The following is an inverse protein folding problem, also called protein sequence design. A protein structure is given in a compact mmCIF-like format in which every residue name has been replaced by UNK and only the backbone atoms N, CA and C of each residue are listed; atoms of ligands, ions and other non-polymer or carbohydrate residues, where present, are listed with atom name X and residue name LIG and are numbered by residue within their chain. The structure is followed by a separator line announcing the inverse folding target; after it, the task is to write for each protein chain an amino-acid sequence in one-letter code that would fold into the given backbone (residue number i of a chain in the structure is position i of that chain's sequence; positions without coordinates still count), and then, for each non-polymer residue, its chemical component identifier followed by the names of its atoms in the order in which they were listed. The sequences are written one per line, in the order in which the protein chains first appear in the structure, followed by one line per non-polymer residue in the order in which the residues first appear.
data_IF_254509060204
#
_entry.id   IF_254509060204
#
_cell.length_a   1.000
_cell.length_b   1.000
_cell.length_c   1.000
_cell.angle_alpha   90.00
_cell.angle_beta   90.00
_cell.angle_gamma   90.00
#
_symmetry.space_group_name_H-M   'P 1'
#
loop_
_entity.id
_entity.type
_entity.pdbx_description
1 polymer ?
#
# COMPACT_ATOMS: atom_id res chain seq x y z
N UNK A 1 -12.51 27.65 0.57
CA UNK A 1 -12.99 27.12 1.77
C UNK A 1 -12.99 25.51 1.37
N UNK A 2 -12.08 24.53 1.61
CA UNK A 2 -12.41 23.54 1.48
C UNK A 2 -13.47 22.79 2.21
N UNK A 3 -14.74 22.22 1.72
CA UNK A 3 -15.77 21.88 2.75
C UNK A 3 -15.40 20.58 3.23
N UNK A 4 -14.55 20.23 4.18
CA UNK A 4 -14.33 18.89 4.72
C UNK A 4 -15.85 17.88 5.08
N UNK A 5 -16.66 18.51 5.09
CA UNK A 5 -18.42 17.59 5.41
C UNK A 5 -18.09 17.19 4.22
N UNK A 6 -18.39 17.44 3.08
CA UNK A 6 -18.84 17.29 1.96
C UNK A 6 -17.89 16.49 0.88
N UNK A 7 -16.46 16.41 1.35
CA UNK A 7 -15.77 15.54 1.33
C UNK A 7 -15.64 14.67 1.83
N UNK A 8 -15.80 14.14 3.23
CA UNK A 8 -16.19 13.04 3.73
C UNK A 8 -17.27 12.39 3.24
N UNK A 9 -18.32 12.92 2.90
CA UNK A 9 -19.64 12.03 2.28
C UNK A 9 -19.12 11.57 0.82
N UNK A 10 -18.53 12.43 0.16
CA UNK A 10 -18.20 11.71 -0.58
C UNK A 10 -17.16 10.35 -1.19
N UNK A 11 -16.05 10.30 -0.32
CA UNK A 11 -15.12 9.69 0.23
C UNK A 11 -15.95 8.46 0.59
N UNK A 12 -16.66 9.06 1.73
CA UNK A 12 -17.73 7.73 2.43
C UNK A 12 -18.73 7.17 1.54
N UNK A 13 -19.29 7.64 0.78
CA UNK A 13 -20.03 7.25 -0.17
C UNK A 13 -19.50 6.35 -1.47
N UNK A 14 -18.39 6.99 -1.95
CA UNK A 14 -17.64 6.17 -2.87
C UNK A 14 -17.06 4.68 -2.46
N UNK A 15 -16.37 4.88 -1.05
CA UNK A 15 -15.80 3.43 -0.78
C UNK A 15 -17.19 2.51 0.04
N UNK A 16 -18.25 3.34 0.84
CA UNK A 16 -19.30 2.31 1.31
C UNK A 16 -20.48 1.66 0.15
N UNK A 17 -20.66 2.75 -0.46
CA UNK A 17 -22.04 2.40 -1.81
C UNK A 17 -21.14 1.99 -2.82
N UNK A 18 -20.28 2.03 -3.38
CA UNK A 18 -19.66 0.94 -4.42
C UNK A 18 -18.28 0.42 -4.73
N UNK A 19 -17.21 1.44 -3.65
CA UNK A 19 -16.18 0.09 -4.05
C UNK A 19 -16.09 -1.24 -2.98
N UNK A 20 -16.36 -0.94 -1.73
CA UNK A 20 -16.64 -2.51 -0.73
C UNK A 20 -17.51 -3.21 -1.57
N UNK A 21 -18.83 -2.64 -1.96
CA UNK A 21 -19.63 -3.64 -2.89
C UNK A 21 -19.10 -4.58 -3.93
N UNK A 22 -18.68 -3.47 -4.86
CA UNK A 22 -17.94 -4.11 -6.23
C UNK A 22 -17.40 -5.32 -5.81
N UNK A 23 -16.09 -5.38 -5.14
CA UNK A 23 -15.55 -6.61 -4.39
C UNK A 23 -16.51 -7.33 -3.40
N UNK A 24 -17.00 -7.37 -2.78
CA UNK A 24 -17.81 -7.82 -2.25
C UNK A 24 -18.74 -8.96 -2.96
N UNK A 25 -19.12 -8.40 -4.25
CA UNK A 25 -19.83 -8.93 -5.07
C UNK A 25 -19.32 -9.73 -6.20
N UNK A 26 -17.73 -9.24 -6.68
CA UNK A 26 -17.44 -9.54 -7.96
C UNK A 26 -16.14 -10.39 -7.20
N UNK A 27 -15.50 -10.18 -6.64
CA UNK A 27 -14.13 -10.78 -6.32
C UNK A 27 -14.75 -12.39 -5.80
N UNK A 28 -15.33 -12.77 -4.85
CA UNK A 28 -15.49 -14.28 -4.31
C UNK A 28 -15.62 -15.41 -4.99
N UNK A 29 -14.34 -16.00 -5.26
CA UNK A 29 -14.80 -17.50 -5.40
C UNK A 29 -15.11 -18.63 -4.73
N UNK A 30 -16.62 -18.59 -4.63
CA UNK A 30 -17.09 -19.61 -3.92
C UNK A 30 -17.55 -21.12 -4.40
N UNK A 31 -16.83 -21.69 -5.05
CA UNK A 31 -16.40 -23.07 -5.54
C UNK A 31 -14.93 -23.28 -4.70
N UNK A 32 -14.31 -22.37 -4.88
CA UNK A 32 -13.03 -23.09 -4.61
C UNK A 32 -12.26 -22.30 -3.04
N UNK A 33 -12.51 -20.95 -3.20
CA UNK A 33 -12.73 -19.75 -2.43
C UNK A 33 -11.06 -19.17 -2.55
N UNK A 34 -11.07 -18.15 -2.03
CA UNK A 34 -10.21 -16.81 -2.18
C UNK A 34 -10.94 -16.16 -2.69
N UNK A 35 -10.09 -15.25 -3.76
CA UNK A 35 -10.77 -13.89 -4.77
C UNK A 35 -10.14 -13.97 -5.98
N UNK A 36 -10.82 -13.56 -7.01
CA UNK A 36 -10.72 -13.37 -8.17
C UNK A 36 -10.49 -11.98 -8.09
N UNK A 37 -9.03 -11.45 -8.55
CA UNK A 37 -8.52 -10.45 -8.73
C UNK A 37 -8.55 -9.61 -10.01
N UNK A 38 -8.75 -10.79 -11.12
CA UNK A 38 -8.81 -10.24 -12.49
C UNK A 38 -10.20 -10.05 -12.63
N UNK A 39 -10.38 -8.77 -12.73
CA UNK A 39 -11.69 -8.22 -12.79
C UNK A 39 -11.80 -6.64 -14.35
N UNK A 40 -12.39 -7.07 -15.37
CA UNK A 40 -12.35 -6.04 -16.09
C UNK A 40 -13.17 -5.12 -15.56
N UNK A 41 -14.02 -4.08 -16.48
CA UNK A 41 -14.62 -2.83 -16.26
C UNK A 41 -16.11 -3.14 -15.53
N UNK A 42 -16.57 -4.46 -15.97
CA UNK A 42 -17.89 -4.62 -15.59
C UNK A 42 -17.73 -5.04 -14.12
N UNK A 43 -16.81 -5.70 -13.76
CA UNK A 43 -16.32 -6.99 -12.75
C UNK A 43 -16.24 -8.56 -13.38
N UNK A 44 -16.53 -8.88 -14.68
CA UNK A 44 -16.75 -9.77 -15.19
C UNK A 44 -14.95 -10.52 -14.96
N UNK A 45 -14.67 -11.69 -15.12
CA UNK A 45 -13.70 -12.19 -14.26
C UNK A 45 -12.95 -12.85 -15.62
N UNK A 46 -11.42 -12.15 -16.15
CA UNK A 46 -11.13 -12.51 -17.26
C UNK A 46 -9.69 -13.21 -17.05
N UNK A 47 -9.51 -13.70 -15.76
CA UNK A 47 -8.32 -14.71 -15.81
C UNK A 47 -8.70 -15.13 -13.76
N UNK A 48 -8.33 -16.43 -13.89
CA UNK A 48 -8.73 -17.20 -12.72
C UNK A 48 -7.05 -17.28 -11.53
N UNK A 49 -5.99 -16.75 -11.98
CA UNK A 49 -4.76 -17.19 -11.38
C UNK A 49 -5.07 -15.94 -9.64
N UNK A 50 -4.36 -16.78 -8.95
CA UNK A 50 -4.77 -16.24 -7.83
C UNK A 50 -3.66 -15.47 -7.38
N UNK A 51 -3.08 -14.50 -6.57
CA UNK A 51 -1.91 -13.69 -6.34
C UNK A 51 -1.96 -13.60 -4.86
N UNK A 52 -1.09 -14.42 -3.87
CA UNK A 52 -0.73 -14.50 -2.91
C UNK A 52 -1.12 -12.87 -2.34
N UNK A 53 -0.54 -12.21 -2.54
CA UNK A 53 -0.21 -10.79 -1.54
C UNK A 53 -1.57 -9.78 -2.43
N UNK A 54 -2.11 -10.23 -3.35
CA UNK A 54 -3.48 -9.44 -2.84
C UNK A 54 -5.24 -10.66 -2.51
N UNK A 55 -4.36 -11.89 -2.26
CA UNK A 55 -5.48 -12.45 -1.46
C UNK A 55 -5.31 -11.75 0.03
N UNK A 56 -3.83 -11.78 0.61
CA UNK A 56 -3.70 -10.95 1.70
C UNK A 56 -4.08 -9.64 2.09
N UNK A 57 -3.98 -8.64 1.16
CA UNK A 57 -4.65 -7.88 0.99
C UNK A 57 -6.88 -7.27 0.63
N UNK A 58 -6.79 -7.92 0.38
CA UNK A 58 -8.29 -8.04 0.43
C UNK A 58 -9.16 -8.75 1.69
N UNK A 59 -8.27 -9.91 2.27
CA UNK A 59 -8.82 -10.09 3.75
C UNK A 59 -8.14 -9.08 4.34
N UNK A 60 -7.00 -8.32 4.77
CA UNK A 60 -6.61 -7.25 5.32
C UNK A 60 -7.58 -6.08 5.54
N UNK A 61 -8.64 -6.03 3.89
CA UNK A 61 -9.27 -5.04 3.68
C UNK A 61 -10.80 -5.14 4.53
N UNK A 62 -11.22 -5.86 4.17
CA UNK A 62 -12.45 -6.58 5.01
C UNK A 62 -12.53 -6.86 6.32
N UNK A 63 -11.64 -7.45 7.00
CA UNK A 63 -11.41 -7.63 8.09
C UNK A 63 -11.15 -6.04 8.87
N UNK A 64 -10.58 -5.27 8.40
CA UNK A 64 -10.00 -3.65 8.69
C UNK A 64 -11.40 -3.36 8.78
N UNK A 65 -12.48 -3.13 7.61
CA UNK A 65 -13.77 -2.96 7.47
C UNK A 65 -14.76 -3.20 8.93
N UNK A 66 -14.40 -4.46 9.20
CA UNK A 66 -15.49 -5.28 10.38
C UNK A 66 -14.98 -4.71 11.65
N UNK A 67 -13.87 -4.58 11.64
CA UNK A 67 -13.10 -3.77 12.92
C UNK A 67 -13.27 -2.42 13.35
N UNK A 68 -13.38 -1.43 12.41
CA UNK A 68 -13.16 -0.47 12.40
C UNK A 68 -14.22 0.70 11.71
N UNK A 69 -15.66 0.58 11.05
CA UNK A 69 -16.56 0.35 10.43
C UNK A 69 -17.06 0.09 11.03
N UNK A 70 -17.92 -0.74 10.94
CA UNK A 70 -18.98 -1.54 10.98
C UNK A 70 -18.96 -3.08 11.15
N UNK A 71 -19.04 -3.94 12.62
CA UNK A 71 -19.64 -5.11 12.40
C UNK A 71 -20.28 -5.90 11.39
N UNK A 72 -19.99 -5.54 10.55
CA UNK A 72 -21.44 -6.25 9.73
C UNK A 72 -20.39 -7.92 9.25
N UNK A 73 -21.21 -8.79 9.50
CA UNK A 73 -20.99 -10.20 9.29
C UNK A 73 -20.31 -11.27 7.61
N UNK A 74 -21.46 -10.58 7.06
CA UNK A 74 -20.81 -10.47 5.68
C UNK A 74 -19.31 -9.84 5.28
N UNK A 75 -18.82 -8.97 5.80
CA UNK A 75 -17.43 -8.32 5.31
C UNK A 75 -16.42 -9.22 6.82
N UNK A 76 -17.06 -10.33 8.00
CA UNK A 76 -16.51 -10.82 8.31
C UNK A 76 -15.84 -12.34 7.77
N UNK A 77 -17.06 -12.88 7.37
CA UNK A 77 -17.50 -13.75 6.22
C UNK A 77 -16.62 -13.68 4.87
N UNK A 78 -16.87 -12.69 4.15
CA UNK A 78 -15.18 -12.41 3.06
C UNK A 78 -14.01 -12.58 3.08
N UNK A 79 -13.47 -11.82 4.55
CA UNK A 79 -12.39 -12.07 4.85
C UNK A 79 -11.96 -13.42 5.43
N UNK A 80 -13.20 -14.21 6.49
CA UNK A 80 -12.34 -15.49 6.98
C UNK A 80 -12.36 -16.38 5.89
N UNK A 81 -12.92 -16.20 4.60
CA UNK A 81 -13.34 -17.02 3.08
C UNK A 81 -12.16 -17.00 2.89
N UNK A 82 -11.30 -15.50 2.13
CA UNK A 82 -9.88 -15.22 2.04
C UNK A 82 -9.06 -16.10 2.71
N UNK A 83 -9.28 -15.70 4.21
CA UNK A 83 -7.67 -16.69 4.95
C UNK A 83 -7.58 -17.87 4.96
N UNK A 84 -8.95 -18.78 4.93
CA UNK A 84 -9.12 -20.06 5.20
C UNK A 84 -8.26 -20.91 3.47
N UNK A 85 -8.62 -19.87 2.51
CA UNK A 85 -7.58 -20.32 1.04
C UNK A 85 -6.85 -19.89 1.42
N UNK A 86 -5.62 -19.09 1.82
CA UNK A 86 -4.89 -19.01 2.00
C UNK A 86 -4.18 -19.76 3.25
N UNK A 87 -4.40 -20.05 4.11
CA UNK A 87 -4.00 -20.66 5.16
C UNK A 87 -3.97 -22.35 4.20
N UNK A 88 -4.68 -22.90 3.29
CA UNK A 88 -4.69 -23.84 3.04
C UNK A 88 -3.90 -24.46 1.95
N UNK A 89 -3.44 -23.15 0.88
CA UNK A 89 -3.05 -23.02 -0.35
C UNK A 89 -1.51 -22.15 -0.07
N UNK A 90 -2.08 -21.22 0.52
CA UNK A 90 -0.99 -20.08 0.07
C UNK A 90 0.11 -20.15 0.27
N UNK A 91 0.46 -21.66 0.95
CA UNK A 91 1.97 -21.78 1.67
C UNK A 91 2.52 -23.08 1.66
N UNK A 92 4.01 -23.70 1.28
CA UNK A 92 4.05 -24.58 1.03
C UNK A 92 4.14 -25.81 2.59
N UNK A 93 3.44 -25.10 3.71
CA UNK A 93 2.95 -26.16 4.61
C UNK A 93 4.51 -25.40 5.87
N UNK A 94 5.16 -24.67 5.60
CA UNK A 94 6.30 -23.97 6.13
C UNK A 94 6.20 -22.04 6.53
N UNK A 95 4.62 -21.59 6.06
CA UNK A 95 4.95 -20.22 6.16
C UNK A 95 6.28 -20.06 4.65
N UNK A 96 6.20 -20.24 3.85
CA UNK A 96 6.73 -20.00 2.43
C UNK A 96 5.51 -19.68 1.36
N UNK A 97 4.81 -18.54 1.74
CA UNK A 97 3.95 -17.89 0.84
C UNK A 97 4.10 -17.37 -0.77
N UNK A 98 3.62 -18.20 -1.46
CA UNK A 98 3.84 -18.98 -3.08
C UNK A 98 3.42 -17.16 -3.56
N UNK A 99 3.58 -16.85 -4.90
CA UNK A 99 3.43 -15.68 -5.29
C UNK A 99 2.42 -15.87 -6.01
N UNK A 100 1.80 -16.97 -6.69
CA UNK A 100 0.53 -17.16 -7.26
C UNK A 100 0.39 -18.83 -7.30
N UNK A 101 -1.22 -19.21 -7.15
CA UNK A 101 -1.63 -19.97 -7.39
C UNK A 101 -2.48 -20.03 -8.73
N UNK A 102 -3.14 -21.16 -9.20
CA UNK A 102 -4.18 -21.30 -10.03
C UNK A 102 -5.61 -21.18 -9.27
N UNK A 103 -6.44 -21.16 -9.63
CA UNK A 103 -8.35 -21.31 -9.29
C UNK A 103 -8.54 -22.17 -8.11
N UNK A 104 -7.77 -23.38 -8.05
CA UNK A 104 -7.74 -24.54 -7.27
C UNK A 104 -6.70 -24.50 -6.46
N UNK A 105 -5.55 -23.99 -6.25
CA UNK A 105 -4.84 -23.47 -4.97
C UNK A 105 -3.42 -24.69 -5.61
N UNK A 106 -3.43 -24.81 -6.42
CA UNK A 106 -2.03 -25.26 -7.00
C UNK A 106 -1.07 -24.06 -7.38
N UNK A 107 0.51 -24.25 -6.64
CA UNK A 107 0.90 -23.35 -7.05
C UNK A 107 2.03 -23.27 -8.02
N UNK A 108 1.60 -22.20 -8.71
CA UNK A 108 1.79 -21.51 -10.12
C UNK A 108 3.72 -20.59 -10.19
N UNK A 109 3.77 -20.02 -9.12
CA UNK A 109 5.08 -19.23 -8.63
C UNK A 109 5.25 -19.15 -6.96
N UNK A 110 6.94 -19.65 -7.68
CA UNK A 110 7.51 -19.78 -6.24
C UNK A 110 7.57 -18.77 -5.26
N UNK A 111 7.77 -18.95 -3.95
CA UNK A 111 7.82 -17.95 -2.76
C UNK A 111 9.15 -17.05 -2.99
N UNK A 112 9.53 -16.17 -3.93
CA UNK A 112 10.39 -15.38 -4.55
C UNK A 112 10.22 -13.69 -3.75
N UNK A 113 8.79 -13.47 -3.66
CA UNK A 113 7.89 -11.92 -3.38
C UNK A 113 8.23 -11.98 -1.78
N UNK A 114 8.73 -10.96 -1.12
CA UNK A 114 8.44 -11.09 0.09
C UNK A 114 7.09 -10.38 0.49
N UNK A 115 6.49 -9.12 -0.35
CA UNK A 115 4.87 -8.99 -0.06
C UNK A 115 4.17 -10.04 -0.16
N UNK A 116 4.51 -11.22 -0.17
CA UNK A 116 3.14 -11.97 -0.52
C UNK A 116 3.31 -12.58 1.43
N UNK A 117 4.48 -12.14 1.77
CA UNK A 117 4.39 -12.30 3.41
C UNK A 117 3.74 -11.09 4.31
N UNK A 118 4.66 -10.01 4.07
CA UNK A 118 4.46 -8.91 4.84
C UNK A 118 2.49 -8.98 4.82
N UNK A 119 2.08 -9.10 3.42
CA UNK A 119 0.32 -9.24 3.24
C UNK A 119 -0.21 -9.98 4.23
N UNK A 120 0.24 -11.49 4.18
CA UNK A 120 0.00 -12.93 5.11
C UNK A 120 -0.49 -12.12 6.73
N UNK A 121 1.30 -11.56 6.95
CA UNK A 121 1.07 -10.96 8.51
C UNK A 121 -0.38 -9.79 8.53
N UNK A 122 -0.40 -8.76 7.71
CA UNK A 122 -1.66 -8.09 8.09
C UNK A 122 -2.83 -8.39 8.14
N UNK A 123 -3.22 -9.34 6.83
CA UNK A 123 -4.04 -10.41 6.84
C UNK A 123 -4.70 -10.88 7.94
N UNK A 124 -3.48 -11.56 8.41
CA UNK A 124 -4.25 -13.07 9.56
C UNK A 124 -4.00 -11.43 11.01
N UNK A 125 -2.66 -10.98 10.98
CA UNK A 125 -3.27 -10.23 12.27
C UNK A 125 -4.71 -9.52 12.59
N UNK A 126 -4.96 -8.82 11.25
CA UNK A 126 -6.60 -7.74 11.69
C UNK A 126 -7.55 -9.11 11.29
N UNK A 127 -7.45 -10.28 10.94
CA UNK A 127 -8.72 -10.83 11.13
C UNK A 127 -8.32 -11.62 12.90
N UNK A 128 -7.11 -12.06 13.66
CA UNK A 128 -6.48 -12.08 15.08
C UNK A 128 -7.72 -11.38 15.44
N UNK A 129 -7.17 -10.20 15.35
CA UNK A 129 -7.90 -8.73 15.75
C UNK A 129 -9.96 -8.92 16.12
N UNK A 130 -9.93 -9.52 15.08
CA UNK A 130 -11.89 -9.46 14.74
C UNK A 130 -12.20 -10.45 15.28
N UNK A 131 -11.71 -12.17 15.71
CA UNK A 131 -12.31 -13.20 15.63
C UNK A 131 -11.66 -13.16 17.18
N UNK A 132 -10.69 -12.84 17.76
CA UNK A 132 -9.82 -13.94 19.33
C UNK A 132 -9.09 -15.07 18.20
N UNK A 133 -9.20 -15.66 17.22
CA UNK A 133 -8.61 -16.64 16.96
C UNK A 133 -6.62 -16.42 16.93
N UNK A 134 -6.97 -17.75 17.82
CA UNK A 134 -5.10 -17.98 18.29
C UNK A 134 -4.54 -18.59 17.01
N UNK A 135 -4.78 -19.31 16.13
CA UNK A 135 -4.68 -20.20 14.76
C UNK A 135 -4.22 -19.01 13.87
N UNK A 136 -5.01 -17.80 13.46
CA UNK A 136 -4.55 -17.01 12.98
C UNK A 136 -3.88 -15.72 13.48
N UNK A 137 -3.15 -15.49 14.52
CA UNK A 137 -2.48 -14.69 15.41
C UNK A 137 -1.50 -15.46 15.37
N UNK A 138 -0.80 -16.59 15.19
CA UNK A 138 0.09 -17.48 15.32
C UNK A 138 0.97 -17.35 13.89
N UNK A 139 -0.03 -17.65 12.78
CA UNK A 139 0.00 -17.55 11.13
C UNK A 139 0.79 -16.06 11.21
N UNK A 140 0.09 -15.10 11.70
CA UNK A 140 0.48 -13.63 11.24
C UNK A 140 1.93 -13.43 12.48
N UNK A 141 2.19 -13.66 13.14
CA UNK A 141 3.42 -13.57 14.48
C UNK A 141 4.62 -14.68 13.93
N UNK A 142 4.53 -15.56 13.68
CA UNK A 142 5.11 -16.87 12.79
C UNK A 142 5.87 -16.18 11.23
N UNK A 143 5.15 -15.80 10.51
CA UNK A 143 5.00 -14.79 8.96
C UNK A 143 6.26 -13.83 9.43
N UNK A 144 5.62 -12.72 10.14
CA UNK A 144 6.60 -11.82 10.73
C UNK A 144 7.52 -12.12 11.13
N UNK A 145 8.47 -12.97 11.65
CA UNK A 145 9.52 -13.38 12.23
C UNK A 145 10.59 -13.75 11.03
N UNK A 146 9.34 -14.20 9.96
CA UNK A 146 10.57 -14.69 8.75
C UNK A 146 10.70 -13.17 7.77
N UNK A 147 10.05 -12.51 7.66
CA UNK A 147 10.04 -11.20 7.02
C UNK A 147 10.95 -10.59 7.49
N UNK A 148 11.22 -10.55 9.13
CA UNK A 148 12.24 -9.67 9.78
C UNK A 148 13.73 -10.60 9.30
N UNK A 149 13.86 -11.85 9.40
CA UNK A 149 14.47 -12.73 8.98
C UNK A 149 15.79 -12.67 8.08
N UNK A 150 14.29 -12.07 6.63
CA UNK A 150 14.73 -12.15 4.94
C UNK A 150 15.23 -10.57 5.07
N UNK A 151 15.43 -9.28 6.06
CA UNK A 151 15.61 -8.10 5.32
C UNK A 151 16.86 -7.95 4.66
N UNK A 152 17.77 -8.64 4.66
CA UNK A 152 19.03 -8.49 3.83
C UNK A 152 18.60 -9.11 2.48
N UNK A 153 17.92 -10.36 2.25
CA UNK A 153 17.88 -11.27 1.62
C UNK A 153 16.34 -11.50 1.20
N UNK A 154 15.64 -10.16 0.85
CA UNK A 154 14.19 -10.92 0.65
C UNK A 154 13.64 -12.21 -0.24
N UNK A 155 14.44 -12.13 -1.43
CA UNK A 155 13.99 -13.17 -2.01
C UNK A 155 14.73 -14.63 -1.48
N UNK A 156 15.57 -14.81 -0.71
CA UNK A 156 16.06 -15.83 0.28
C UNK A 156 16.79 -16.94 -1.16
N UNK A 157 16.21 -18.22 -0.70
CA UNK A 157 17.15 -18.99 -1.72
C UNK A 157 16.45 -19.00 -3.37
N UNK A 158 15.30 -18.12 -3.21
CA UNK A 158 15.09 -18.06 -4.86
C UNK A 158 15.39 -16.89 -5.58
N UNK A 159 16.84 -15.98 -4.82
CA UNK A 159 17.10 -14.89 -5.38
C UNK A 159 18.20 -15.35 -6.79
N UNK A 160 17.70 -14.60 -7.91
CA UNK A 160 18.67 -15.22 -9.05
C UNK A 160 19.81 -14.20 -9.50
N UNK A 161 20.09 -13.47 -8.51
CA UNK A 161 21.48 -12.51 -8.54
C UNK A 161 22.45 -13.51 -8.14
N UNK A 162 23.79 -12.90 -9.08
CA UNK A 162 25.00 -13.77 -9.11
C UNK A 162 25.70 -13.51 -7.69
N UNK A 163 25.94 -14.80 -6.99
CA UNK A 163 26.51 -14.49 -5.91
C UNK A 163 27.71 -13.29 -5.79
N UNK A 164 28.11 -12.37 -4.59
CA UNK A 164 28.98 -11.81 -5.04
C UNK A 164 29.04 -10.68 -6.44
N UNK A 165 27.76 -10.87 -6.91
CA UNK A 165 27.66 -9.27 -8.22
C UNK A 165 27.39 -8.09 -7.39
N UNK A 166 27.22 -7.20 -7.99
CA UNK A 166 26.94 -5.65 -7.25
C UNK A 166 25.24 -5.71 -6.69
N UNK A 167 24.96 -6.42 -5.56
CA UNK A 167 23.81 -6.24 -4.84
C UNK A 167 23.39 -4.58 -4.74
N UNK A 168 22.02 -4.58 -4.73
CA UNK A 168 21.78 -3.10 -4.27
C UNK A 168 20.48 -3.53 -2.81
N UNK A 169 20.83 -2.89 -2.24
CA UNK A 169 19.85 -2.68 -1.18
C UNK A 169 18.49 -1.66 -1.37
N UNK A 170 17.14 -2.36 -0.96
CA UNK A 170 16.11 -1.81 -1.86
C UNK A 170 15.01 -0.87 -0.57
N UNK A 171 14.21 -0.01 -1.11
CA UNK A 171 13.46 0.82 -0.08
C UNK A 171 12.40 -0.19 0.20
N UNK A 172 11.70 -0.49 -0.34
CA UNK A 172 10.50 -1.45 -0.39
C UNK A 172 10.24 -1.97 0.76
N UNK A 173 10.78 -3.13 1.09
CA UNK A 173 10.61 -3.41 2.38
C UNK A 173 10.46 -2.72 3.75
N UNK A 174 11.69 -1.96 4.36
CA UNK A 174 11.80 -0.75 5.20
C UNK A 174 10.76 -0.23 5.06
N UNK A 175 9.86 0.30 3.81
CA UNK A 175 8.68 1.16 3.57
C UNK A 175 7.66 0.54 4.62
N UNK A 176 7.70 -0.75 4.21
CA UNK A 176 6.35 -1.62 4.48
C UNK A 176 6.34 -1.89 5.77
N UNK A 177 7.30 -2.12 6.45
CA UNK A 177 7.61 -2.44 7.78
C UNK A 177 7.10 -1.39 8.70
N UNK A 178 7.06 -0.50 8.85
CA UNK A 178 6.54 1.03 9.15
C UNK A 178 5.34 0.76 9.32
N UNK A 179 4.37 0.59 8.28
CA UNK A 179 2.78 -0.32 8.25
C UNK A 179 2.49 -1.20 9.25
N UNK A 180 3.02 -2.30 8.50
CA UNK A 180 3.13 -3.81 9.17
C UNK A 180 3.20 -4.02 10.87
N UNK A 181 4.29 -3.17 11.27
CA UNK A 181 4.47 -3.07 12.75
C UNK A 181 2.87 -2.77 13.40
N UNK A 182 2.64 -1.11 12.87
CA UNK A 182 1.37 -0.69 13.51
C UNK A 182 0.18 -1.44 13.30
N UNK A 183 0.26 -2.22 12.12
CA UNK A 183 -0.87 -3.13 11.67
C UNK A 183 -2.06 -4.38 12.33
N UNK A 184 -0.35 -4.94 13.33
CA UNK A 184 -0.26 -5.86 14.39
C UNK A 184 0.17 -5.72 15.76
N UNK A 185 0.29 -4.48 15.75
CA UNK A 185 0.63 -3.88 17.25
C UNK A 185 0.14 -4.31 18.76
N UNK A 186 -1.27 -4.85 18.35
CA UNK A 186 -2.16 -5.77 19.88
C UNK A 186 -1.30 -6.97 19.90
N UNK A 187 -0.96 -7.42 18.50
CA UNK A 187 -0.39 -8.77 18.52
C UNK A 187 1.49 -9.18 19.33
N UNK A 188 1.91 -7.77 19.49
CA UNK A 188 3.57 -7.92 19.22
C UNK A 188 3.63 -7.80 21.00
N UNK A 189 4.86 -8.69 21.23
CA UNK A 189 5.42 -7.98 22.71
C UNK A 189 5.68 -6.22 22.35
N UNK A 190 5.19 -5.32 23.37
CA UNK A 190 5.95 -4.06 23.14
C UNK A 190 7.48 -3.87 23.36
N UNK A 191 8.04 -4.52 23.92
CA UNK A 191 9.85 -4.37 23.79
C UNK A 191 10.32 -4.31 21.85
N UNK A 192 9.46 -5.65 21.45
CA UNK A 192 9.85 -6.14 20.06
C UNK A 192 8.87 -5.49 19.01
N UNK A 193 8.12 -4.79 19.58
CA UNK A 193 7.25 -3.68 18.45
C UNK A 193 8.42 -2.41 18.43
N UNK A 194 8.53 -1.74 19.93
CA UNK A 194 9.83 -0.71 19.91
C UNK A 194 11.05 -1.12 19.00
N UNK A 195 11.95 -2.02 19.65
CA UNK A 195 12.96 -2.13 18.12
C UNK A 195 12.69 -2.33 16.79
N UNK A 196 11.74 -3.12 16.53
CA UNK A 196 10.76 -2.69 15.26
C UNK A 196 10.71 -1.43 14.39
N UNK A 197 10.06 -0.33 15.45
CA UNK A 197 9.84 0.54 14.57
C UNK A 197 10.94 1.27 15.06
N UNK A 198 11.48 1.54 15.44
CA UNK A 198 13.11 2.11 15.69
C UNK A 198 13.97 1.60 14.63
N UNK A 199 14.47 0.66 14.00
CA UNK A 199 15.10 0.10 12.97
C UNK A 199 14.19 0.34 11.76
N UNK A 200 12.53 0.80 11.30
CA UNK A 200 12.08 0.93 10.37
C UNK A 200 12.55 2.61 9.94
N UNK A 201 12.51 3.40 11.17
CA UNK A 201 12.03 4.72 11.27
C UNK A 201 14.17 4.82 10.70
N UNK A 202 14.85 4.64 11.33
CA UNK A 202 16.46 4.36 10.79
C UNK A 202 16.46 4.05 9.42
N UNK A 203 15.62 2.75 8.83
CA UNK A 203 16.09 2.53 7.25
C UNK A 203 15.54 3.52 6.73
N UNK A 204 14.22 4.38 7.20
CA UNK A 204 13.48 5.32 5.39
C UNK A 204 14.45 6.53 6.16
N UNK A 205 14.57 6.74 7.40
CA UNK A 205 14.86 8.57 7.98
C UNK A 205 16.69 8.65 7.73
N UNK A 206 17.19 8.03 7.78
CA UNK A 206 18.95 8.05 8.21
C UNK A 206 19.29 7.28 7.21
N UNK A 207 18.88 6.10 6.57
CA UNK A 207 19.75 5.08 5.76
C UNK A 207 18.86 5.56 3.53
N UNK A 208 17.65 5.49 3.45
CA UNK A 208 17.39 5.89 2.65
C UNK A 208 16.91 7.76 1.94
N UNK A 209 16.47 8.22 3.16
CA UNK A 209 16.24 9.96 3.09
C UNK A 209 17.61 10.34 3.02
N UNK A 210 18.13 11.16 1.12
CA UNK A 210 19.19 11.75 1.34
C UNK A 210 18.86 13.68 1.62
N UNK A 211 19.21 13.97 2.43
CA UNK A 211 18.96 15.38 2.44
C UNK A 211 19.60 16.26 1.65
N UNK A 212 21.23 15.59 0.85
CA UNK A 212 21.50 16.89 0.05
C UNK A 212 20.75 16.61 -1.67
N UNK A 213 19.98 15.57 -1.82
CA UNK A 213 19.07 15.60 -2.44
C UNK A 213 17.26 15.96 -2.51
N UNK A 214 17.15 15.95 -1.06
CA UNK A 214 15.77 16.13 -0.68
C UNK A 214 14.99 15.41 -0.73
N UNK A 215 15.01 13.89 -0.97
CA UNK A 215 14.59 12.57 -1.43
C UNK A 215 14.81 12.02 -1.01
N UNK A 216 13.78 10.56 -1.45
CA UNK A 216 14.02 8.95 -0.65
C UNK A 216 14.29 8.50 -1.74
N UNK A 217 15.26 7.62 -1.77
CA UNK A 217 15.86 6.94 -3.35
C UNK A 217 15.73 5.30 -3.01
N UNK A 218 14.87 4.78 -4.33
CA UNK A 218 14.75 3.46 -4.32
C UNK A 218 15.94 2.34 -3.90
N UNK A 219 16.54 2.24 -4.46
CA UNK A 219 18.06 1.73 -4.36
C UNK A 219 19.53 2.49 -3.79
N UNK A 220 20.19 1.75 -3.03
CA UNK A 220 21.52 2.06 -2.26
C UNK A 220 22.60 1.26 -2.87
N UNK A 221 23.65 0.97 -2.86
CA UNK A 221 24.75 0.29 -2.68
C UNK A 221 24.91 -0.42 -1.18
N UNK A 222 25.09 -2.04 -1.16
CA UNK A 222 25.52 -2.42 -0.20
C UNK A 222 26.14 -1.31 1.12
N UNK A 223 27.13 -0.88 0.63
CA UNK A 223 27.80 0.66 2.11
C UNK A 223 26.84 2.03 1.85
N UNK A 224 25.68 2.04 1.35
CA UNK A 224 24.56 3.15 1.77
C UNK A 224 24.92 3.95 0.46
N UNK A 225 25.78 3.59 -0.30
CA UNK A 225 26.26 4.83 -1.04
C UNK A 225 25.42 4.62 -2.65
N UNK A 226 25.38 5.92 -3.25
CA UNK A 226 24.71 6.22 -4.16
C UNK A 226 25.20 5.71 -5.58
N UNK A 227 24.57 4.47 -6.35
CA UNK A 227 24.75 3.84 -7.24
C UNK A 227 24.92 4.39 -8.54
N UNK A 228 25.31 4.40 -9.64
CA UNK A 228 25.26 5.06 -10.64
C UNK A 228 24.62 4.24 -11.56
N UNK A 229 23.93 3.21 -11.85
CA UNK A 229 23.05 2.29 -12.56
C UNK A 229 21.12 2.83 -12.77
N UNK A 230 20.85 2.02 -13.90
CA UNK A 230 19.92 2.21 -14.41
C UNK A 230 18.52 2.02 -12.40
N UNK A 231 18.84 0.59 -11.41
CA UNK A 231 18.48 0.83 -10.42
C UNK A 231 18.98 1.37 -9.42
N UNK A 232 20.16 1.99 -9.43
CA UNK A 232 20.73 2.60 -8.74
C UNK A 232 19.93 3.93 -8.76
N UNK A 233 19.50 4.56 -9.93
CA UNK A 233 19.62 6.12 -9.85
C UNK A 233 17.57 6.25 -10.01
N UNK A 234 16.81 4.83 -10.06
CA UNK A 234 15.33 4.81 -9.68
C UNK A 234 14.87 6.01 -8.47
N UNK A 235 13.81 6.68 -9.16
CA UNK A 235 12.85 7.01 -8.00
C UNK A 235 11.46 6.39 -7.77
N UNK A 236 11.04 6.25 -7.22
CA UNK A 236 9.29 6.05 -7.15
C UNK A 236 8.81 7.68 -6.10
N UNK A 237 8.38 7.88 -6.30
CA UNK A 237 7.64 9.22 -5.44
C UNK A 237 6.44 8.58 -5.13
N UNK A 238 5.50 7.90 -5.56
CA UNK A 238 4.69 7.01 -4.66
C UNK A 238 5.09 6.34 -3.40
N UNK A 239 6.27 5.45 -3.44
CA UNK A 239 6.85 4.92 -2.56
C UNK A 239 7.23 5.93 -1.10
N UNK A 240 8.18 6.82 -1.31
CA UNK A 240 8.50 7.78 -0.95
C UNK A 240 7.00 8.36 -0.12
N UNK A 241 6.26 8.97 -0.34
CA UNK A 241 5.14 9.62 -0.44
C UNK A 241 3.85 8.57 0.60
N UNK A 242 3.90 7.05 0.29
CA UNK A 242 3.20 6.44 0.92
C UNK A 242 4.26 6.06 2.53
N UNK A 243 5.62 6.06 2.03
CA UNK A 243 6.41 6.13 3.58
C UNK A 243 6.11 6.69 4.32
N UNK A 244 5.93 8.29 4.33
CA UNK A 244 5.76 9.67 4.78
C UNK A 244 4.87 9.59 5.89
N UNK A 245 3.15 9.10 5.00
CA UNK A 245 2.31 9.07 6.14
C UNK A 245 2.41 7.37 7.24
N UNK A 246 3.29 6.46 6.89
CA UNK A 246 3.58 5.83 7.89
C UNK A 246 4.26 6.09 8.72
N UNK A 247 4.85 7.13 8.38
CA UNK A 247 6.10 7.75 9.54
C UNK A 247 5.05 8.52 10.71
N UNK A 248 4.12 9.66 9.81
CA UNK A 248 3.23 10.33 10.54
C UNK A 248 2.95 9.56 11.59
N UNK A 249 2.04 8.25 11.50
CA UNK A 249 1.36 7.07 12.51
C UNK A 249 2.45 7.10 13.15
N UNK A 250 3.24 6.67 12.63
CA UNK A 250 4.75 6.39 14.01
C UNK A 250 4.73 7.32 14.69
N UNK A 251 5.00 8.57 14.48
CA UNK A 251 5.36 9.99 14.78
C UNK A 251 3.86 10.38 16.03
N UNK A 252 2.68 10.09 15.76
CA UNK A 252 1.61 10.00 16.38
C UNK A 252 1.62 9.06 17.46
N UNK A 253 1.78 7.85 17.33
CA UNK A 253 1.98 6.63 18.20
C UNK A 253 3.34 6.91 19.37
N UNK A 254 4.01 7.30 18.89
CA UNK A 254 5.26 7.53 19.83
C UNK A 254 5.24 9.45 20.50
N UNK A 255 4.34 9.49 19.82
CA UNK A 255 4.38 11.31 20.62
C UNK A 255 5.44 12.62 20.00
N UNK A 256 5.92 11.92 18.66
CA UNK A 256 6.95 12.65 18.17
C UNK A 256 6.86 13.31 17.77
N UNK A 257 6.38 14.94 18.02
CA UNK A 257 6.40 15.57 16.36
C UNK A 257 6.95 15.77 15.39
N UNK A 258 8.45 15.96 15.90
CA UNK A 258 9.56 15.81 14.96
C UNK A 258 9.61 15.40 14.38
N UNK A 259 9.50 13.90 13.82
CA UNK A 259 9.02 12.64 12.69
C UNK A 259 7.73 13.30 12.31
N UNK A 260 6.40 13.54 12.48
CA UNK A 260 6.00 14.23 11.61
C UNK A 260 5.78 14.92 11.04
N UNK A 261 6.72 16.42 11.51
CA UNK A 261 7.31 17.74 10.80
C UNK A 261 8.13 16.66 9.80
N UNK A 262 9.15 16.26 9.82
CA UNK A 262 9.95 15.66 8.93
C UNK A 262 9.38 14.66 8.20
N UNK A 263 8.53 13.92 8.46
CA UNK A 263 7.99 13.04 7.15
C UNK A 263 6.67 14.00 6.16
N UNK A 264 6.30 15.35 6.75
CA UNK A 264 5.53 16.16 6.20
C UNK A 264 6.74 17.08 5.08
N UNK A 265 7.88 17.15 5.53
CA UNK A 265 8.61 17.84 4.65
C UNK A 265 9.00 17.01 3.29
N UNK A 266 9.44 16.03 3.78
CA UNK A 266 9.76 15.09 2.95
C UNK A 266 8.70 14.53 1.76
N UNK A 267 7.31 14.67 2.54
CA UNK A 267 6.24 14.39 1.50
C UNK A 267 5.83 15.76 0.42
N UNK A 268 6.00 16.57 1.04
CA UNK A 268 5.83 17.77 0.03
C UNK A 268 7.05 17.82 -1.20
N UNK A 269 8.28 17.61 -0.37
CA UNK A 269 9.33 18.12 -1.61
C UNK A 269 9.28 16.57 -2.92
N UNK A 270 8.45 15.58 -2.54
CA UNK A 270 8.36 14.29 -3.31
C UNK A 270 7.60 14.64 -4.23
N UNK A 271 5.95 14.98 -3.72
CA UNK A 271 5.01 15.89 -4.49
C UNK A 271 5.28 16.27 -5.92
N UNK A 272 6.15 17.54 -5.10
CA UNK A 272 6.09 18.66 -6.63
C UNK A 272 7.40 18.47 -7.04
N UNK A 273 8.72 16.95 -6.94
CA UNK A 273 9.18 16.78 -7.48
C UNK A 273 8.78 15.52 -7.99
N UNK A 274 7.48 14.99 -7.70
CA UNK A 274 7.03 13.81 -8.57
C UNK A 274 5.61 14.35 -9.85
N UNK A 275 5.57 15.55 -9.40
CA UNK A 275 4.20 16.24 -10.16
C UNK A 275 4.57 16.54 -11.98
N UNK A 276 4.16 16.08 -12.60
CA UNK A 276 3.39 16.17 -14.09
C UNK A 276 2.99 17.78 -14.39
N UNK A 277 3.98 18.66 -14.39
CA UNK A 277 3.73 20.27 -14.96
C UNK A 277 2.73 20.61 -16.18
N UNK A 278 2.99 19.45 -16.91
CA UNK A 278 2.23 19.60 -18.35
C UNK A 278 0.97 19.09 -18.30
N UNK A 279 0.62 17.55 -17.63
CA UNK A 279 -0.46 16.85 -17.76
C UNK A 279 -1.10 17.39 -16.68
N UNK A 280 -0.36 17.74 -15.83
CA UNK A 280 -1.11 16.77 -14.10
C UNK A 280 -0.64 15.75 -13.49
N UNK A 281 -0.72 15.39 -12.46
CA UNK A 281 -0.47 13.68 -11.86
C UNK A 281 0.79 13.19 -11.13
N UNK A 282 1.50 12.67 -10.88
CA UNK A 282 2.55 11.79 -10.01
C UNK A 282 2.81 11.21 -11.21
N UNK A 283 4.15 11.11 -11.69
CA UNK A 283 4.74 10.20 -12.54
C UNK A 283 5.31 8.34 -11.59
N UNK A 284 5.31 7.56 -12.45
CA UNK A 284 5.66 6.37 -11.79
C UNK A 284 7.17 6.39 -11.16
N UNK A 285 7.84 6.17 -12.49
CA UNK A 285 9.60 6.45 -12.19
C UNK A 285 10.28 7.62 -12.66
N UNK A 286 11.25 7.73 -12.25
CA UNK A 286 11.97 9.12 -12.34
C UNK A 286 13.66 8.62 -12.28
N UNK A 287 14.45 9.39 -12.97
CA UNK A 287 15.59 8.97 -12.38
C UNK A 287 16.29 10.18 -11.75
N UNK A 288 17.35 10.30 -10.82
CA UNK A 288 17.68 11.35 -9.73
C UNK A 288 18.93 12.54 -11.00
N UNK A 289 19.25 11.76 -11.87
CA UNK A 289 19.96 12.72 -12.96
C UNK A 289 19.42 13.00 -13.95
N UNK A 290 18.14 12.49 -14.02
CA UNK A 290 17.57 12.91 -15.05
C UNK A 290 17.96 11.99 -16.84
N UNK A 291 18.38 10.93 -16.84
CA UNK A 291 18.75 9.92 -17.41
C UNK A 291 17.54 9.68 -17.65
N UNK A 292 17.38 8.38 -19.32
CA UNK A 292 16.51 8.25 -19.44
C UNK A 292 16.11 6.81 -18.73
N UNK A 293 14.97 6.62 -18.65
CA UNK A 293 14.35 5.18 -18.08
C UNK A 293 14.12 4.18 -19.18
N UNK A 294 14.42 2.90 -18.37
CA UNK A 294 14.22 1.46 -19.54
C UNK A 294 12.86 0.85 -18.70
N UNK A 295 12.34 1.69 -17.45
CA UNK A 295 10.87 0.71 -17.45
C UNK A 295 9.54 1.95 -18.45
N UNK A 296 9.28 0.89 -19.38
CA UNK A 296 8.08 1.65 -20.36
C UNK A 296 7.26 2.16 -19.54
N UNK A 297 6.63 1.76 -18.67
CA UNK A 297 5.19 2.39 -17.61
C UNK A 297 6.03 3.63 -16.65
N UNK A 298 7.84 4.30 -17.24
CA UNK A 298 7.94 5.49 -16.12
C UNK A 298 6.81 6.59 -16.09
N UNK A 299 6.40 6.92 -17.43
CA UNK A 299 5.64 8.13 -17.39
C UNK A 299 3.97 7.74 -17.13
N UNK A 300 3.79 6.55 -16.74
CA UNK A 300 2.01 6.46 -16.61
C UNK A 300 2.13 6.67 -15.11
N UNK A 301 0.28 7.21 -14.96
CA UNK A 301 -0.09 7.99 -13.61
C UNK A 301 -0.79 6.58 -13.45
N UNK A 302 -0.51 5.97 -12.14
CA UNK A 302 -0.87 5.09 -10.98
C UNK A 302 -2.00 5.14 -10.15
N UNK A 303 -3.03 4.67 -9.96
CA UNK A 303 -3.88 4.81 -9.26
C UNK A 303 -3.36 4.85 -7.63
N UNK A 304 -2.51 3.44 -7.39
CA UNK A 304 -2.17 3.71 -6.00
C UNK A 304 -0.82 5.15 -5.50
N UNK A 305 -0.32 5.40 -6.39
CA UNK A 305 0.54 6.35 -6.71
C UNK A 305 -0.44 7.63 -5.96
N UNK A 306 -1.54 8.00 -6.89
CA UNK A 306 -2.08 9.49 -6.33
C UNK A 306 -3.14 9.39 -5.26
N UNK A 307 -3.72 7.98 -4.50
CA UNK A 307 -4.66 8.06 -3.85
C UNK A 307 -3.68 7.49 -2.17
N UNK A 308 -2.26 6.94 -2.65
CA UNK A 308 -1.72 7.09 -1.26
C UNK A 308 -1.16 8.82 -1.29
N UNK A 309 -1.41 9.53 -2.12
CA UNK A 309 -0.61 11.08 -1.77
C UNK A 309 -1.46 11.36 -1.33
N UNK A 310 -3.16 11.35 -1.65
CA UNK A 310 -3.89 11.87 -0.23
C UNK A 310 -4.00 11.93 0.70
N UNK A 311 -3.74 10.53 0.86
CA UNK A 311 -3.57 9.97 2.37
C UNK A 311 -2.54 10.85 2.95
N UNK A 312 -1.73 10.45 2.39
CA UNK A 312 -0.07 11.56 2.81
C UNK A 312 -0.89 12.85 2.97
N UNK A 313 -0.76 13.95 1.98
CA UNK A 313 -1.24 15.46 2.05
C UNK A 313 -2.35 15.71 2.96
N UNK A 314 -3.29 14.36 3.30
CA UNK A 314 -4.60 14.98 3.90
C UNK A 314 -4.15 14.70 5.77
N UNK A 315 -3.34 13.65 5.59
CA UNK A 315 -2.30 13.46 7.26
C UNK A 315 -1.59 14.73 7.38
N UNK A 316 -0.78 14.99 6.56
CA UNK A 316 0.33 15.80 6.81
C UNK A 316 -0.63 17.31 7.26
N UNK A 317 -1.77 17.90 6.53
CA UNK A 317 -2.73 18.89 6.86
C UNK A 317 -3.16 18.91 8.32
N UNK A 318 -3.56 17.69 8.84
CA UNK A 318 -4.61 17.09 10.10
C UNK A 318 -3.86 17.20 10.95
N UNK A 319 -2.91 16.89 11.50
CA UNK A 319 -1.50 16.55 11.98
C UNK A 319 -0.79 17.96 12.48
N UNK A 320 -0.57 18.68 11.13
CA UNK A 320 0.21 19.96 11.21
C UNK A 320 -0.20 21.75 11.34
N UNK A 321 -1.29 21.47 10.31
CA UNK A 321 -1.79 22.47 9.88
C UNK A 321 -1.31 23.54 8.80
N UNK A 322 -0.26 22.27 8.08
CA UNK A 322 0.07 22.81 7.25
C UNK A 322 -0.45 23.35 5.90
N UNK A 323 -0.50 24.65 5.70
CA UNK A 323 -1.30 24.80 4.12
C UNK A 323 -0.86 24.09 3.07
N UNK A 324 0.34 24.16 2.50
CA UNK A 324 0.96 23.39 1.66
C UNK A 324 0.17 21.90 1.58
N UNK A 325 -0.07 21.10 2.65
CA UNK A 325 -0.66 19.85 2.22
C UNK A 325 -1.57 20.23 1.87
N UNK A 326 -2.59 20.79 2.61
CA UNK A 326 -4.08 21.08 2.04
C UNK A 326 -3.75 21.79 0.30
N UNK A 327 -3.17 22.52 -0.01
CA UNK A 327 -3.18 23.16 -1.53
C UNK A 327 -2.34 21.78 -1.94
N UNK A 328 -1.68 20.52 -1.71
CA UNK A 328 -1.28 19.44 -2.73
C UNK A 328 -2.55 18.65 -2.72
N UNK A 329 -3.13 18.47 -1.63
CA UNK A 329 -4.42 17.52 -1.38
C UNK A 329 -5.51 17.91 -2.57
N UNK A 330 -6.08 18.94 -2.23
CA UNK A 330 -6.64 19.69 -3.66
C UNK A 330 -6.72 19.24 -4.57
N UNK A 331 -5.11 19.81 -5.07
CA UNK A 331 -4.54 19.48 -6.49
C UNK A 331 -4.90 18.23 -6.95
N UNK A 332 -4.30 17.27 -5.77
CA UNK A 332 -4.08 15.65 -5.76
C UNK A 332 -5.74 14.88 -5.89
N UNK A 333 -6.34 15.74 -5.68
CA UNK A 333 -7.78 15.13 -5.41
C UNK A 333 -8.56 15.49 -6.59
N UNK A 334 -8.36 16.86 -7.36
CA UNK A 334 -8.79 17.08 -8.44
C UNK A 334 -8.64 16.22 -9.78
N UNK A 335 -7.58 15.97 -9.90
CA UNK A 335 -7.07 15.39 -10.82
C UNK A 335 -7.23 13.89 -11.02
N UNK A 336 -7.25 13.50 -9.69
CA UNK A 336 -7.37 11.71 -9.18
C UNK A 336 -8.58 11.61 -9.37
N UNK A 337 -9.92 12.39 -8.62
CA UNK A 337 -11.17 12.08 -8.86
C UNK A 337 -11.55 12.57 -10.36
N UNK A 338 -11.21 13.32 -11.28
CA UNK A 338 -11.32 13.32 -12.50
C UNK A 338 -10.61 12.29 -13.47
N UNK A 339 -9.88 11.73 -13.03
CA UNK A 339 -9.18 10.93 -14.26
C UNK A 339 -9.49 8.85 -14.03
N UNK A 340 -9.30 8.84 -12.48
CA UNK A 340 -9.49 7.45 -11.96
C UNK A 340 -10.74 7.54 -11.87
N UNK A 341 -12.22 7.64 -10.98
CA UNK A 341 -12.92 7.49 -10.88
C UNK A 341 -13.67 7.51 -12.48
N UNK A 342 -14.51 6.02 -12.22
CA UNK A 342 -15.15 5.45 -13.26
C UNK A 342 -16.85 6.00 -13.38
N UNK A 343 -17.18 6.93 -14.48
CA UNK A 343 -18.51 7.33 -13.82
C UNK A 343 -19.66 6.40 -14.30
N UNK A 344 -19.38 5.54 -14.77
CA UNK A 344 -20.11 4.33 -15.42
C UNK A 344 -20.40 3.16 -14.51
N UNK A 345 -18.97 2.47 -13.73
CA UNK A 345 -19.01 1.35 -13.19
C UNK A 345 -18.19 1.52 -11.86
N UNK A 346 -18.80 0.75 -10.55
CA UNK A 346 -17.99 1.08 -9.35
C UNK A 346 -16.18 0.62 -9.44
N UNK A 347 -15.83 1.11 -8.81
CA UNK A 347 -14.21 1.02 -8.31
C UNK A 347 -13.54 1.46 -9.51
N UNK A 348 -12.33 1.91 -9.29
CA UNK A 348 -11.54 3.27 -9.87
C UNK A 348 -10.50 2.34 -11.43
N UNK A 349 -10.35 3.02 -12.26
CA UNK A 349 -9.43 2.84 -13.30
C UNK A 349 -7.91 2.40 -12.07
N UNK A 350 -6.97 2.16 -13.13
CA UNK A 350 -5.70 1.77 -12.45
C UNK A 350 -4.61 2.34 -12.95
N UNK A 351 -4.87 2.57 -14.23
CA UNK A 351 -3.68 2.95 -15.38
C UNK A 351 -4.07 3.96 -16.37
N UNK A 352 -3.25 5.09 -16.16
CA UNK A 352 -3.67 6.49 -16.81
C UNK A 352 -2.21 6.33 -18.16
N UNK A 353 -2.53 6.68 -19.26
CA UNK A 353 -1.23 7.37 -20.10
C UNK A 353 -0.71 8.35 -19.46
N UNK A 354 0.44 9.28 -19.60
CA UNK A 354 1.26 10.61 -19.01
C UNK A 354 0.06 11.46 -19.01
N UNK A 355 -1.12 11.37 -20.10
CA UNK A 355 -1.70 12.80 -20.78
C UNK A 355 -2.95 12.60 -19.75
N UNK A 356 -3.49 11.30 -18.81
CA UNK A 356 -4.20 11.10 -18.15
C UNK A 356 -5.58 10.22 -18.72
N UNK A 357 -5.16 9.32 -20.05
CA UNK A 357 -6.02 8.96 -20.96
C UNK A 357 -6.27 7.31 -19.94
N UNK A 358 -7.19 6.82 -20.07
CA UNK A 358 -7.30 5.19 -19.71
C UNK A 358 -6.44 4.47 -20.34
N UNK A 359 -5.17 3.59 -20.48
CA UNK A 359 -4.75 2.88 -20.56
C UNK A 359 -5.26 1.27 -20.98
N UNK A 360 -5.51 0.78 -19.60
CA UNK A 360 -6.61 -0.12 -19.08
C UNK A 360 -7.36 0.10 -18.47
N UNK A 361 -8.36 0.08 -18.76
CA UNK A 361 -9.61 -0.13 -17.96
C UNK A 361 -10.57 -1.28 -16.84
N UNK A 362 -9.88 -2.84 -16.98
CA UNK A 362 -9.55 -3.33 -15.57
C UNK A 362 -10.09 -2.32 -14.56
N UNK A 363 -10.60 -2.99 -14.03
CA UNK A 363 -11.31 -2.61 -11.94
C UNK A 363 -9.99 -3.45 -11.25
N UNK A 364 -9.26 -5.02 -11.62
CA UNK A 364 -8.31 -5.55 -11.24
C UNK A 364 -7.52 -6.46 -11.77
N UNK A 365 -6.23 -6.75 -11.22
CA UNK A 365 -5.52 -7.71 -11.90
C UNK A 365 -4.69 -8.26 -11.18
N UNK A 366 -3.35 -8.62 -11.54
CA UNK A 366 -2.13 -9.20 -11.06
C UNK A 366 -1.34 -8.35 -9.99
N UNK A 367 -1.63 -6.85 -10.15
CA UNK A 367 -0.55 -5.56 -9.09
C UNK A 367 -2.24 -4.97 -9.08
N UNK A 368 -3.33 -4.71 -9.32
CA UNK A 368 -3.80 -4.01 -8.45
C UNK A 368 -5.35 -4.77 -7.79
N UNK A 369 -6.16 -5.10 -6.97
CA UNK A 369 -6.92 -5.34 -6.31
C UNK A 369 -7.61 -4.64 -5.14
N UNK A 370 -8.31 -5.12 -4.69
CA UNK A 370 -8.88 -4.68 -2.80
C UNK A 370 -8.36 -4.05 -1.78
N UNK A 371 -7.52 -2.92 -2.26
CA UNK A 371 -6.59 -2.67 -1.14
C UNK A 371 -6.27 -1.02 -1.28
N UNK A 372 -5.57 -0.46 -2.05
CA UNK A 372 -5.17 1.06 -2.46
C UNK A 372 -6.27 2.37 -2.65
N UNK A 373 -7.29 1.62 -3.49
CA UNK A 373 -8.56 2.41 -3.44
C UNK A 373 -9.63 1.84 -2.38
N UNK A 374 -9.79 0.90 -1.49
CA UNK A 374 -10.63 1.12 -0.23
C UNK A 374 -9.80 1.39 0.70
N UNK A 375 -8.63 1.51 1.20
CA UNK A 375 -7.78 1.76 1.74
C UNK A 375 -7.75 3.81 1.64
N UNK A 376 -7.69 4.36 0.85
CA UNK A 376 -7.25 5.44 0.86
C UNK A 376 -8.65 6.13 0.80
N UNK A 377 -9.60 5.78 -0.10
CA UNK A 377 -11.51 6.32 0.62
C UNK A 377 -11.11 6.21 2.20
N UNK A 378 -11.21 5.21 3.12
CA UNK A 378 -11.24 5.10 4.06
C UNK A 378 -10.18 5.85 4.97
N UNK A 379 -9.10 5.87 4.55
CA UNK A 379 -8.17 6.87 5.55
C UNK A 379 -8.48 8.07 5.21
N UNK A 380 -9.23 8.80 4.29
CA UNK A 380 -9.49 10.75 3.29
C UNK A 380 -10.77 10.78 4.41
N UNK A 381 -11.55 9.90 4.07
CA UNK A 381 -12.87 10.07 4.96
C UNK A 381 -12.80 9.99 6.40
N UNK A 382 -12.09 8.96 6.81
CA UNK A 382 -12.37 9.47 8.58
C UNK A 382 -11.19 10.76 8.80
N UNK A 383 -10.35 10.80 8.37
CA UNK A 383 -9.66 12.00 8.20
C UNK A 383 -10.80 13.26 8.01
N UNK A 384 -11.08 13.05 7.21
CA UNK A 384 -11.69 14.54 6.62
C UNK A 384 -13.03 14.74 7.62
N UNK A 385 -13.50 13.66 8.08
CA UNK A 385 -14.65 13.92 9.42
C UNK A 385 -14.31 14.16 10.21
N UNK A 386 -13.19 13.86 11.02
CA UNK A 386 -12.54 14.78 11.93
C UNK A 386 -12.04 16.15 12.06
N UNK A 387 -11.71 16.16 10.53
CA UNK A 387 -11.11 17.77 10.18
C UNK A 387 -12.42 18.77 10.24
N UNK A 388 -13.62 17.70 9.71
CA UNK A 388 -14.86 18.77 9.63
C UNK A 388 -15.92 19.05 11.20
N UNK A 389 -15.63 18.32 12.07
CA UNK A 389 -15.85 17.84 13.31
C UNK A 389 -15.30 18.98 13.89
N UNK A 390 -13.22 19.46 13.91
CA UNK A 390 -12.97 20.52 14.61
C UNK A 390 -13.03 22.03 14.57
N UNK A 391 -13.53 22.12 12.89
CA UNK A 391 -14.65 23.43 12.50
C UNK A 391 -15.20 23.64 12.97
N UNK A 392 -16.10 22.86 13.40
CA UNK A 392 -18.03 23.33 14.11
C UNK A 392 -17.56 23.46 15.73
N UNK A 393 -15.98 23.48 16.31
CA UNK A 393 -15.99 23.79 17.64
C UNK A 393 -15.35 24.67 18.00
#
# INVERSE_FOLDING_TARGET
MTNFKTLAEQYKSELLDKVVPFWLDKSQDHEFGGYFTCLDRDGSVYDTDKFIWLQGREVWMFAKLYNEVEHKQEWLDCAVQGAEFLKKYGHDGHLNWYFALDREGQPLVEPYNIFSYTFAVIAFGQLAIATGNKEYEEIARKTFDIVLSRVDNPKARWNKAVPGSRSLKTFDLPMILCNVALEIEPLLEPEFLHQTIDTCLHEVLDVFYRPELGLVVEALGKDGELVDSFDGRKLNPGHAIESTWFIMDLGKRLNRPDLIEKAVEISLAEVEYGWDEQYGGIFYFMDRLGKPRHELEFDQKLWWVHIETLISMLKGYQLTGNPKCLEWFERVHDYTWKHFADPDYPEWYGYLNRRGEVLLPLKGGKWKGCFHVPRGLFNCWKMLEELSNREQK
#
